data_IF_298041676709
#
_entry.id   IF_298041676709
#
_cell.length_a   1.000
_cell.length_b   1.000
_cell.length_c   1.000
_cell.angle_alpha   90.00
_cell.angle_beta   90.00
_cell.angle_gamma   90.00
#
_symmetry.space_group_name_H-M   'P 1'
#
loop_
_entity.id
_entity.type
_entity.pdbx_description
1 polymer ?
#
# COMPACT_ATOMS: atom_id res chain seq x y z
N UNK A 1 -17.78 5.32 -27.85
CA UNK A 1 -16.76 5.25 -27.63
C UNK A 1 -15.99 4.15 -26.93
N UNK A 2 -16.77 3.22 -26.42
CA UNK A 2 -16.50 1.61 -25.81
C UNK A 2 -16.58 0.66 -26.79
N UNK A 3 -17.28 0.92 -27.75
CA UNK A 3 -17.05 0.21 -29.08
C UNK A 3 -15.96 0.81 -30.09
N UNK A 4 -14.99 1.54 -30.13
CA UNK A 4 -14.17 2.20 -30.83
C UNK A 4 -12.99 1.38 -30.10
N UNK A 5 -12.76 1.00 -28.75
CA UNK A 5 -11.44 0.76 -27.93
C UNK A 5 -11.57 -1.02 -29.12
N UNK A 6 -12.84 -1.63 -28.99
CA UNK A 6 -13.19 -3.11 -30.04
C UNK A 6 -12.74 -3.00 -31.08
N UNK A 7 -12.65 -1.73 -31.70
CA UNK A 7 -12.82 -1.74 -33.10
C UNK A 7 -11.53 -1.46 -33.81
N UNK A 8 -10.43 -0.79 -32.84
CA UNK A 8 -9.11 -0.26 -33.42
C UNK A 8 -7.78 -1.54 -33.63
N UNK A 9 -7.27 -1.25 -34.66
CA UNK A 9 -6.04 -2.34 -34.01
C UNK A 9 -5.12 -2.27 -32.56
N UNK A 10 -4.45 -3.24 -32.67
CA UNK A 10 -3.58 -2.84 -31.78
C UNK A 10 -2.20 -2.02 -32.10
N UNK A 11 -1.50 -1.02 -30.73
CA UNK A 11 -1.01 0.15 -30.09
C UNK A 11 -0.76 0.59 -31.53
N UNK A 12 -2.21 1.08 -32.17
CA UNK A 12 -2.44 2.18 -32.66
C UNK A 12 -2.40 3.36 -31.67
N UNK A 13 -2.03 4.57 -31.94
CA UNK A 13 -1.96 6.18 -31.63
C UNK A 13 -3.37 6.74 -31.32
N UNK A 14 -4.21 6.68 -31.79
CA UNK A 14 -5.65 6.69 -31.93
C UNK A 14 -6.24 6.21 -30.74
N UNK A 15 -5.26 4.89 -30.13
CA UNK A 15 -5.81 4.35 -28.70
C UNK A 15 -5.39 4.79 -27.24
N UNK A 16 -4.48 5.82 -27.21
CA UNK A 16 -3.86 6.73 -26.40
C UNK A 16 -4.77 8.26 -26.23
N UNK A 17 -5.32 8.85 -27.61
CA UNK A 17 -5.99 9.75 -27.38
C UNK A 17 -7.55 9.50 -26.85
N UNK A 18 -7.79 8.05 -26.91
CA UNK A 18 -9.20 7.81 -26.81
C UNK A 18 -9.02 7.45 -24.89
N UNK A 19 -8.27 6.66 -24.58
CA UNK A 19 -7.90 6.23 -23.21
C UNK A 19 -7.77 7.47 -22.18
N UNK A 20 -6.55 9.12 -23.08
CA UNK A 20 -7.08 10.10 -22.09
C UNK A 20 -8.44 10.57 -22.40
N UNK A 21 -9.04 10.83 -23.07
CA UNK A 21 -10.75 11.09 -22.89
C UNK A 21 -11.08 10.26 -22.08
N UNK A 22 -10.76 9.31 -22.06
CA UNK A 22 -11.99 8.17 -21.10
C UNK A 22 -11.71 8.44 -19.55
N UNK A 23 -10.01 8.48 -19.39
CA UNK A 23 -9.27 9.05 -18.40
C UNK A 23 -10.38 11.03 -17.47
N UNK A 24 -10.18 11.78 -18.88
CA UNK A 24 -10.80 12.52 -18.12
C UNK A 24 -12.25 12.80 -17.83
N UNK A 25 -13.06 11.99 -18.33
CA UNK A 25 -14.45 11.56 -17.86
C UNK A 25 -14.97 10.56 -16.54
N UNK A 26 -13.35 10.29 -15.98
CA UNK A 26 -13.24 9.07 -15.14
C UNK A 26 -13.63 7.62 -15.04
N UNK A 27 -13.55 7.51 -16.48
CA UNK A 27 -13.76 6.28 -17.11
C UNK A 27 -12.76 5.14 -16.89
N UNK A 28 -12.11 5.42 -15.40
CA UNK A 28 -11.03 4.01 -15.41
C UNK A 28 -10.49 2.54 -16.73
N UNK A 29 -12.39 2.25 -15.96
CA UNK A 29 -11.91 0.52 -16.44
C UNK A 29 -11.50 0.65 -18.24
N UNK A 30 -12.25 1.45 -19.00
CA UNK A 30 -12.39 1.83 -20.35
C UNK A 30 -10.48 2.45 -20.97
N UNK A 31 -10.23 3.42 -19.84
CA UNK A 31 -9.06 4.39 -20.23
C UNK A 31 -8.14 3.11 -19.86
N UNK A 32 -7.96 2.10 -19.22
CA UNK A 32 -7.15 0.68 -18.90
C UNK A 32 -7.21 0.00 -20.32
N UNK A 33 -8.42 -0.32 -20.32
CA UNK A 33 -8.84 -0.93 -21.38
C UNK A 33 -8.23 -0.80 -22.82
N UNK A 34 -8.09 0.46 -23.30
CA UNK A 34 -7.29 1.09 -24.24
C UNK A 34 -6.09 1.25 -24.18
N UNK A 35 -5.27 1.56 -22.91
CA UNK A 35 -3.88 1.48 -22.50
C UNK A 35 -3.08 0.10 -22.97
N UNK A 36 -3.76 -0.80 -22.22
CA UNK A 36 -3.66 -2.13 -22.15
C UNK A 36 -3.04 -2.75 -23.80
N UNK A 37 -4.19 -2.14 -24.26
CA UNK A 37 -4.00 -2.25 -25.92
C UNK A 37 -3.39 -1.44 -26.84
N UNK A 38 -2.77 -0.49 -26.49
CA UNK A 38 -1.58 0.29 -27.06
C UNK A 38 -0.61 -0.52 -26.67
N UNK A 39 -0.25 -0.93 -25.27
CA UNK A 39 0.77 -1.83 -24.95
C UNK A 39 1.43 -0.69 -23.89
N UNK A 40 1.14 0.00 -23.37
CA UNK A 40 1.35 1.13 -22.24
C UNK A 40 0.66 0.63 -21.03
N UNK A 41 1.43 -0.40 -20.91
CA UNK A 41 1.05 -0.59 -18.65
C UNK A 41 1.34 0.25 -17.81
N UNK A 42 2.30 1.14 -18.14
CA UNK A 42 2.98 2.36 -16.98
C UNK A 42 1.98 3.45 -17.10
N UNK A 43 1.47 3.88 -18.38
CA UNK A 43 0.42 4.93 -18.88
C UNK A 43 -1.19 4.03 -18.29
N UNK A 44 -1.17 2.76 -18.42
CA UNK A 44 -2.45 2.66 -17.80
C UNK A 44 -2.55 2.23 -15.91
N UNK A 45 -1.52 2.37 -14.97
CA UNK A 45 -1.40 1.97 -14.11
C UNK A 45 -1.45 3.61 -13.30
N UNK A 46 -0.76 4.85 -14.04
CA UNK A 46 -0.71 5.96 -13.64
C UNK A 46 -2.38 5.87 -13.70
N UNK A 47 -2.75 6.45 -14.71
CA UNK A 47 -4.23 6.14 -14.50
C UNK A 47 -5.49 5.51 -13.61
N UNK A 48 -4.62 4.81 -13.10
CA UNK A 48 -5.75 4.03 -11.92
C UNK A 48 -5.40 4.72 -11.28
N UNK A 49 -4.26 5.29 -10.48
CA UNK A 49 -3.89 5.88 -9.49
C UNK A 49 -4.05 7.26 -9.63
N UNK A 50 -4.29 8.15 -10.52
CA UNK A 50 -4.80 9.09 -10.76
C UNK A 50 -6.35 9.29 -10.67
N UNK A 51 -7.02 8.31 -10.85
CA UNK A 51 -8.52 8.07 -10.44
C UNK A 51 -9.02 7.57 -9.61
N UNK A 52 -8.13 7.18 -8.54
CA UNK A 52 -8.11 6.68 -7.31
C UNK A 52 -8.76 5.26 -7.07
N UNK A 53 -8.79 4.24 -8.34
CA UNK A 53 -8.52 3.42 -8.75
C UNK A 53 -7.93 2.17 -7.99
N UNK A 54 -7.70 2.02 -6.89
CA UNK A 54 -6.29 1.53 -6.28
C UNK A 54 -6.26 -0.15 -6.63
N UNK A 55 -7.06 -0.53 -6.06
CA UNK A 55 -7.66 -2.20 -6.33
C UNK A 55 -7.25 -2.94 -8.02
N UNK A 56 -7.85 -1.90 -8.91
CA UNK A 56 -7.50 -2.32 -10.14
C UNK A 56 -5.67 -1.78 -10.43
N UNK A 57 -5.06 -0.42 -10.05
CA UNK A 57 -3.82 -0.67 -10.09
C UNK A 57 -3.05 -1.70 -10.22
N UNK A 58 -3.15 -2.08 -8.31
CA UNK A 58 -2.08 -3.50 -7.69
C UNK A 58 -2.74 -4.48 -8.69
N UNK A 59 -3.88 -4.93 -9.32
CA UNK A 59 -4.22 -6.08 -9.90
C UNK A 59 -3.76 -6.17 -11.28
N UNK A 60 -3.93 -5.16 -11.83
CA UNK A 60 -2.88 -4.92 -13.28
C UNK A 60 -1.56 -4.94 -13.09
N UNK A 61 -1.05 -4.23 -12.17
CA UNK A 61 0.47 -4.80 -11.48
C UNK A 61 1.23 -6.08 -11.26
N UNK A 62 0.14 -6.98 -10.24
CA UNK A 62 0.35 -8.06 -10.74
C UNK A 62 0.51 -9.01 -11.73
N UNK A 63 -0.81 -8.49 -12.44
CA UNK A 63 -0.83 -9.36 -13.93
C UNK A 63 0.49 -9.49 -14.89
N UNK A 64 1.37 -7.76 -15.28
CA UNK A 64 2.18 -7.64 -15.70
C UNK A 64 3.23 -7.19 -15.31
N UNK A 65 3.38 -8.28 -13.80
CA UNK A 65 4.84 -7.66 -13.13
C UNK A 65 5.44 -6.61 -13.16
N UNK A 66 4.73 -5.37 -13.26
CA UNK A 66 5.16 -4.00 -12.82
C UNK A 66 5.85 -3.68 -11.57
N UNK A 67 7.42 -3.98 -11.70
CA UNK A 67 7.98 -3.96 -10.02
C UNK A 67 7.83 -2.80 -9.61
N UNK A 68 7.88 -1.44 -10.37
CA UNK A 68 8.01 -0.36 -9.57
C UNK A 68 6.62 0.40 -9.51
N UNK A 69 5.35 -0.66 -8.84
CA UNK A 69 4.12 -0.22 -8.44
C UNK A 69 4.28 0.39 -7.07
N UNK A 70 5.25 -0.32 -6.15
CA UNK A 70 5.42 -0.19 -5.33
C UNK A 70 5.89 1.68 -4.84
N UNK A 71 6.80 1.74 -5.11
CA UNK A 71 7.54 3.10 -5.42
C UNK A 71 6.61 4.32 -5.46
N UNK A 72 5.68 4.43 -6.49
CA UNK A 72 4.82 5.07 -7.60
C UNK A 72 3.32 4.98 -6.80
N UNK A 73 3.08 4.13 -5.69
CA UNK A 73 1.90 4.06 -4.74
C UNK A 73 2.39 4.94 -3.17
N UNK A 74 3.92 4.14 -3.35
CA UNK A 74 4.23 5.44 -2.11
C UNK A 74 4.05 7.07 -2.17
N UNK A 75 5.03 7.20 -3.29
CA UNK A 75 4.90 8.72 -3.84
C UNK A 75 3.10 9.73 -3.77
N UNK A 76 2.57 8.73 -4.21
CA UNK A 76 1.04 9.30 -4.24
C UNK A 76 0.51 8.96 -2.64
N UNK A 77 1.14 8.16 -1.84
CA UNK A 77 0.70 7.94 -0.89
C UNK A 77 1.10 9.64 -0.18
N UNK A 78 2.09 9.91 -0.22
CA UNK A 78 3.00 11.52 -0.03
C UNK A 78 2.05 12.50 -0.03
N UNK A 79 1.50 12.53 -1.31
CA UNK A 79 0.77 13.81 -1.70
C UNK A 79 -0.62 13.79 -1.32
N UNK A 80 -1.11 12.41 -0.81
CA UNK A 80 -2.51 12.48 -0.24
C UNK A 80 -2.17 12.76 1.43
N UNK A 81 -0.96 12.92 2.22
CA UNK A 81 -0.54 12.93 3.00
C UNK A 81 -0.85 14.78 2.79
N UNK A 82 0.17 15.47 2.16
CA UNK A 82 0.11 16.96 1.94
C UNK A 82 -1.26 17.91 2.22
N UNK A 83 -1.84 16.47 1.17
CA UNK A 83 -3.68 17.03 1.43
C UNK A 83 -4.61 16.57 2.82
N UNK A 84 -3.80 16.20 3.79
CA UNK A 84 -4.38 16.18 4.19
C UNK A 84 -5.50 14.53 5.02
N UNK A 85 -5.03 14.02 4.12
CA UNK A 85 -5.91 12.59 3.68
C UNK A 85 -4.95 11.55 4.15
N UNK A 86 -5.12 11.47 5.35
CA UNK A 86 -4.07 10.56 6.59
C UNK A 86 -4.60 8.91 6.26
N UNK A 87 -5.94 8.91 6.12
CA UNK A 87 -6.78 7.59 6.52
C UNK A 87 -6.39 7.27 5.00
N UNK A 88 -6.36 7.71 3.78
CA UNK A 88 -6.34 7.26 2.35
C UNK A 88 -5.06 6.53 2.30
N UNK A 89 -4.16 7.56 2.56
CA UNK A 89 -3.03 7.44 2.49
C UNK A 89 -2.55 5.73 3.57
N UNK A 90 -2.97 5.60 4.41
CA UNK A 90 -2.89 4.56 5.55
C UNK A 90 -3.55 3.46 4.33
N UNK A 91 -4.75 3.49 3.60
CA UNK A 91 -5.01 1.85 2.76
C UNK A 91 -4.16 2.17 1.67
N UNK A 92 -3.31 2.93 1.06
CA UNK A 92 -2.38 3.05 0.02
C UNK A 92 -1.17 2.40 0.71
N UNK A 93 -0.59 2.67 1.84
CA UNK A 93 0.27 2.07 2.09
C UNK A 93 0.59 0.79 2.49
N UNK A 94 -0.92 -0.02 3.12
CA UNK A 94 -1.35 -1.35 3.13
C UNK A 94 -1.85 -2.22 1.80
N UNK A 95 -1.74 -1.44 0.56
CA UNK A 95 -1.47 -1.62 -0.89
C UNK A 95 -0.74 -2.13 -1.48
N UNK A 96 0.37 -0.98 -1.01
CA UNK A 96 1.78 -0.91 -1.11
C UNK A 96 2.62 -2.24 -0.66
N UNK A 97 2.07 -3.10 0.28
CA UNK A 97 3.02 -3.64 1.49
C UNK A 97 3.94 -2.72 1.95
N UNK A 98 4.13 -1.48 2.28
CA UNK A 98 4.43 -0.87 3.41
C UNK A 98 4.06 -0.94 4.76
N UNK A 99 3.95 -2.01 5.49
CA UNK A 99 3.18 -1.94 6.93
C UNK A 99 3.70 -1.05 7.80
N UNK A 100 5.09 -1.30 7.45
CA UNK A 100 6.08 -0.11 8.44
C UNK A 100 5.26 1.46 8.54
N UNK A 101 5.14 2.08 7.42
CA UNK A 101 4.56 3.79 7.22
C UNK A 101 3.57 3.55 7.40
N UNK A 102 2.55 2.40 6.98
CA UNK A 102 1.12 2.51 7.48
C UNK A 102 0.86 2.08 9.35
N UNK A 103 1.58 1.46 10.02
CA UNK A 103 1.66 1.62 11.36
C UNK A 103 1.81 2.94 12.23
N UNK A 104 2.91 3.62 11.40
CA UNK A 104 3.49 4.56 12.18
C UNK A 104 1.98 5.99 11.76
N UNK A 105 2.13 5.74 10.95
CA UNK A 105 0.53 6.78 10.23
C UNK A 105 -1.10 6.68 11.12
N UNK A 106 -1.14 5.22 11.27
CA UNK A 106 -2.19 4.82 11.96
C UNK A 106 -1.77 4.89 14.18
N UNK A 107 -0.86 5.29 14.29
CA UNK A 107 -0.30 5.46 15.49
C UNK A 107 -0.35 7.00 15.75
N UNK A 108 0.14 7.96 14.84
CA UNK A 108 0.00 9.29 14.56
C UNK A 108 -1.15 9.60 14.44
N UNK A 109 -2.20 9.27 13.45
CA UNK A 109 -3.59 9.17 13.91
C UNK A 109 -4.51 9.48 14.66
N UNK A 110 -3.75 8.16 15.39
CA UNK A 110 -4.68 8.06 17.11
C UNK A 110 -4.31 9.18 18.14
N UNK A 111 -3.18 9.21 17.68
CA UNK A 111 -2.34 10.61 18.93
C UNK A 111 -2.98 12.12 18.52
N UNK A 112 -3.32 12.50 17.55
CA UNK A 112 -3.91 13.36 16.90
C UNK A 112 -5.13 13.80 17.24
N UNK A 113 -6.21 12.36 17.23
CA UNK A 113 -7.79 12.74 17.14
C UNK A 113 -8.13 13.96 18.40
N UNK A 114 -8.81 14.30 18.18
CA UNK A 114 -9.87 15.55 19.05
C UNK A 114 -10.88 15.32 20.05
N UNK A 115 -10.04 15.36 21.17
CA UNK A 115 -11.26 14.66 22.22
C UNK A 115 -10.46 14.04 23.22
N UNK A 116 -9.38 12.58 22.34
CA UNK A 116 -8.44 12.22 23.04
C UNK A 116 -9.98 10.78 22.95
N UNK A 117 -8.79 9.87 24.36
CA UNK A 117 -9.46 8.74 24.48
C UNK A 117 -10.93 9.00 25.19
N UNK A 118 -11.20 10.54 25.33
CA UNK A 118 -12.48 10.51 26.38
C UNK A 118 -13.94 10.43 25.90
N UNK A 119 -13.43 10.98 24.12
CA UNK A 119 -14.39 10.96 23.39
C UNK A 119 -15.02 9.91 22.56
N UNK A 120 -13.94 9.10 22.12
CA UNK A 120 -13.67 8.36 21.31
C UNK A 120 -12.81 7.30 21.63
N UNK A 121 -13.62 6.67 22.17
CA UNK A 121 -12.18 5.51 22.84
C UNK A 121 -12.10 3.93 22.17
N UNK A 122 -13.41 4.02 21.39
CA UNK A 122 -13.27 2.43 20.67
C UNK A 122 -12.51 2.95 19.36
N UNK A 123 -12.36 4.51 18.74
CA UNK A 123 -12.04 4.63 17.42
C UNK A 123 -10.15 4.43 17.63
N UNK A 124 -10.18 5.30 19.01
CA UNK A 124 -8.63 5.22 19.07
C UNK A 124 -7.94 3.68 19.13
N UNK A 125 -8.25 2.80 20.26
CA UNK A 125 -8.45 1.35 20.13
C UNK A 125 -8.32 1.02 18.68
N UNK A 126 -9.47 0.79 18.37
CA UNK A 126 -9.36 0.61 16.63
C UNK A 126 -7.89 0.86 15.89
N UNK A 127 -7.55 1.99 16.26
CA UNK A 127 -6.45 2.52 15.19
C UNK A 127 -5.32 1.91 15.54
N UNK A 128 -5.23 1.80 17.22
CA UNK A 128 -3.76 1.20 17.80
C UNK A 128 -3.85 -0.28 17.41
N UNK A 129 -4.93 -1.02 17.38
CA UNK A 129 -5.12 -2.53 16.75
C UNK A 129 -4.80 -2.74 15.72
N UNK A 130 -5.23 -1.65 14.46
CA UNK A 130 -4.66 -2.05 13.48
C UNK A 130 -3.48 -1.99 13.37
N UNK A 131 -2.41 -0.81 13.69
CA UNK A 131 -1.50 -0.29 13.90
C UNK A 131 -0.57 -1.68 14.09
N UNK A 132 -0.93 -2.26 15.26
CA UNK A 132 -0.58 -3.61 15.66
C UNK A 132 -0.38 -4.81 14.70
N UNK A 133 -1.76 -4.89 14.13
CA UNK A 133 -1.81 -6.48 13.12
C UNK A 133 -1.25 -5.87 11.55
N UNK A 134 -0.67 -4.30 11.67
CA UNK A 134 0.57 -3.99 10.18
C UNK A 134 1.91 -4.55 10.51
N UNK A 135 1.70 -4.12 12.03
CA UNK A 135 3.66 -4.74 12.31
C UNK A 135 3.54 -5.88 12.37
N UNK A 136 2.33 -6.60 13.31
CA UNK A 136 2.54 -8.36 12.81
C UNK A 136 2.69 -9.40 11.20
N UNK A 137 1.95 -8.20 10.51
CA UNK A 137 2.11 -8.67 8.70
C UNK A 137 3.29 -8.40 8.53
N UNK A 138 4.34 -7.39 8.80
CA UNK A 138 5.81 -7.13 8.50
C UNK A 138 6.20 -7.96 8.98
N UNK A 139 6.36 -8.75 10.33
CA UNK A 139 7.39 -9.51 10.87
C UNK A 139 6.73 -10.66 10.63
N UNK A 140 5.39 -11.32 10.07
CA UNK A 140 5.28 -12.74 9.47
C UNK A 140 6.02 -13.06 8.18
N UNK A 141 5.63 -11.76 7.51
CA UNK A 141 6.32 -11.32 5.81
C UNK A 141 7.97 -11.56 6.12
N UNK A 142 8.41 -10.74 7.02
CA UNK A 142 9.91 -11.21 6.77
C UNK A 142 10.36 -12.09 7.33
N UNK A 143 9.55 -13.04 8.49
CA UNK A 143 9.83 -14.30 9.00
C UNK A 143 9.67 -15.55 7.69
N UNK A 144 8.60 -15.29 7.05
CA UNK A 144 8.47 -15.57 5.95
C UNK A 144 9.63 -16.04 4.70
N UNK A 145 10.16 -14.95 4.14
CA UNK A 145 11.23 -14.72 3.89
C UNK A 145 12.41 -15.49 3.95
N UNK A 146 12.61 -15.06 5.44
CA UNK A 146 14.52 -15.68 5.74
C UNK A 146 13.82 -17.02 5.86
N UNK A 147 12.81 -18.05 6.42
CA UNK A 147 12.58 -19.34 6.34
C UNK A 147 13.07 -19.84 4.87
N UNK A 148 12.24 -19.26 4.22
CA UNK A 148 12.57 -19.24 2.60
C UNK A 148 13.84 -19.83 2.45
N UNK A 149 14.66 -18.56 2.46
CA UNK A 149 16.07 -18.33 2.23
C UNK A 149 16.89 -19.52 3.57
N UNK A 150 16.24 -19.62 4.70
CA UNK A 150 16.86 -21.00 5.04
C UNK A 150 17.03 -22.41 4.49
N UNK A 151 15.49 -22.83 3.95
CA UNK A 151 15.06 -23.99 3.01
C UNK A 151 16.08 -24.01 2.03
N UNK A 152 16.21 -23.15 1.81
CA UNK A 152 17.57 -23.02 0.43
C UNK A 152 18.77 -23.15 0.33
N UNK A 153 18.81 -23.48 1.58
CA UNK A 153 20.55 -23.41 2.29
C UNK A 153 21.37 -22.35 2.12
N UNK A 154 20.68 -21.14 1.52
CA UNK A 154 21.77 -20.13 1.88
C UNK A 154 22.21 -19.41 2.60
N UNK A 155 21.38 -19.65 3.63
CA UNK A 155 21.61 -19.18 4.96
C UNK A 155 20.84 -20.48 6.08
N UNK A 156 22.66 -19.97 7.06
CA UNK A 156 22.50 -21.06 8.18
C UNK A 156 21.89 -20.82 9.53
N UNK A 157 21.09 -21.67 10.10
CA UNK A 157 19.95 -21.13 11.42
C UNK A 157 20.49 -20.13 12.16
N UNK A 158 21.34 -20.19 12.52
CA UNK A 158 22.49 -18.70 13.43
C UNK A 158 22.52 -17.73 13.32
N UNK A 159 22.75 -17.46 11.72
CA UNK A 159 22.44 -16.32 11.11
C UNK A 159 21.26 -15.92 10.74
N UNK A 160 20.47 -16.81 10.87
CA UNK A 160 18.74 -16.43 10.69
C UNK A 160 18.25 -15.93 12.03
N UNK A 161 18.89 -16.45 12.93
CA UNK A 161 18.42 -16.08 14.09
C UNK A 161 19.09 -14.32 14.50
N UNK A 162 20.30 -14.63 14.38
CA UNK A 162 21.30 -13.20 13.98
C UNK A 162 20.39 -11.96 13.24
N UNK A 163 20.02 -12.57 12.33
CA UNK A 163 19.28 -11.55 11.72
C UNK A 163 17.93 -10.74 12.12
N UNK A 164 17.25 -11.89 12.65
CA UNK A 164 16.04 -11.74 13.18
C UNK A 164 16.33 -10.83 14.33
N UNK A 165 17.41 -10.53 15.40
CA UNK A 165 17.57 -10.36 16.66
C UNK A 165 17.69 -8.87 16.17
N UNK A 166 18.50 -8.71 14.77
CA UNK A 166 19.12 -7.18 14.71
C UNK A 166 18.20 -6.58 13.63
N UNK A 167 17.25 -7.08 12.85
CA UNK A 167 15.87 -6.66 12.67
C UNK A 167 14.86 -6.14 13.53
N UNK A 168 14.51 -6.78 14.65
CA UNK A 168 13.30 -6.61 15.90
C UNK A 168 14.24 -5.53 16.97
N UNK A 169 15.57 -5.54 16.88
CA UNK A 169 16.46 -4.43 17.69
C UNK A 169 16.37 -2.94 16.83
N UNK A 170 16.40 -2.88 15.19
CA UNK A 170 15.93 -2.02 14.61
C UNK A 170 14.43 -1.08 14.59
N UNK A 171 13.69 -2.57 14.37
CA UNK A 171 12.41 -2.09 14.65
C UNK A 171 11.70 -1.96 16.29
N UNK A 172 12.30 -2.47 17.66
CA UNK A 172 12.23 -1.43 19.03
C UNK A 172 12.83 -0.54 18.88
N UNK A 173 13.76 0.27 18.14
CA UNK A 173 14.46 1.70 18.17
C UNK A 173 13.14 2.39 17.83
N UNK A 174 12.35 2.58 17.35
CA UNK A 174 10.84 3.27 16.73
C UNK A 174 10.12 2.70 17.81
N UNK A 175 10.01 3.45 19.18
CA UNK A 175 9.04 3.43 20.19
C UNK A 175 7.74 3.65 19.33
N UNK A 176 6.83 4.15 18.10
CA UNK A 176 6.09 3.89 17.44
C UNK A 176 5.73 2.43 17.39
N UNK A 177 6.51 1.43 16.65
CA UNK A 177 6.23 0.13 17.15
C UNK A 177 6.44 -0.62 17.76
N UNK A 178 7.05 -0.46 18.95
CA UNK A 178 7.16 -1.38 20.16
C UNK A 178 5.69 -0.92 21.23
N UNK A 179 5.28 -0.16 20.54
CA UNK A 179 3.90 0.24 21.59
C UNK A 179 2.30 0.20 20.90
N UNK A 180 2.57 -0.35 19.96
CA UNK A 180 0.87 -0.79 19.07
C UNK A 180 0.11 -1.32 20.50
N UNK A 181 0.41 -2.48 20.53
CA UNK A 181 -0.36 -3.25 21.43
C UNK A 181 -0.46 -2.55 23.49
N UNK A 182 0.63 -1.65 23.35
CA UNK A 182 0.02 -1.08 24.35
C UNK A 182 -0.68 0.12 24.79
N UNK A 183 -0.92 0.52 23.66
CA UNK A 183 -1.43 2.02 23.16
C UNK A 183 -3.16 0.94 23.35
N UNK A 184 -3.56 0.08 22.68
CA UNK A 184 -4.65 -0.59 23.27
C UNK A 184 -5.00 -0.98 24.67
N UNK A 185 -3.95 -2.02 24.84
CA UNK A 185 -3.82 -1.81 26.75
C UNK A 185 -4.47 -0.66 27.50
N UNK A 186 -3.48 0.48 27.14
CA UNK A 186 -4.21 1.48 28.13
C UNK A 186 -5.39 2.08 28.40
N UNK A 187 -6.18 1.76 27.06
CA UNK A 187 -7.63 1.90 26.87
C UNK A 187 -8.29 1.22 27.42
N UNK A 188 -8.22 -0.39 28.06
CA UNK A 188 -9.07 -1.32 28.66
C UNK A 188 -9.49 -0.74 30.07
N UNK A 189 -10.88 -0.58 30.03
CA UNK A 189 -11.69 -0.28 31.10
C UNK A 189 -12.00 -1.48 31.90
#
# INVERSE_FOLDING_TARGET
LERLINQLPEGSPLLMDVGHKFSSVGLCEQAVQAFLRHGDVKTAVDTCVLLNQWDLAVNLAQQQNFQQIEGLLAKYAQHLLDKNKQIEAVQLYRKANRHTEAAKLLSQIAREMPGGAQKHPDRIKKLYLLAALEVEKYKAKTLDVQMTSATMGTVTTAQTVQSLITQDQSVASDRALESPWRGCEAFHL
#
